data_IF_364362176854
#
_entry.id   IF_364362176854
#
_cell.length_a   1.000
_cell.length_b   1.000
_cell.length_c   1.000
_cell.angle_alpha   90.00
_cell.angle_beta   90.00
_cell.angle_gamma   90.00
#
_symmetry.space_group_name_H-M   'P 1'
#
loop_
_entity.id
_entity.type
_entity.pdbx_description
1 polymer ?
#
# COMPACT_ATOMS: atom_id res chain seq x y z
N UNK A 1 8.58 -12.26 14.63
CA UNK A 1 8.07 -13.08 15.39
C UNK A 1 7.83 -12.40 16.64
N UNK A 2 7.87 -10.68 16.71
CA UNK A 2 8.24 -10.38 17.84
C UNK A 2 6.71 -9.49 17.74
N UNK A 3 5.86 -9.53 16.71
CA UNK A 3 4.66 -8.87 16.71
C UNK A 3 5.24 -7.09 15.98
N UNK A 4 3.64 -6.55 15.70
CA UNK A 4 3.68 -4.93 15.11
C UNK A 4 4.85 -4.48 15.49
N UNK A 5 5.29 -3.33 14.58
CA UNK A 5 6.71 -2.57 15.28
C UNK A 5 5.80 -0.93 15.04
N UNK A 6 5.92 -1.12 13.59
CA UNK A 6 5.78 0.45 13.10
C UNK A 6 4.46 0.87 13.17
N UNK A 7 3.37 0.45 13.37
CA UNK A 7 2.06 0.71 13.43
C UNK A 7 1.47 0.96 14.78
N UNK A 8 2.50 0.48 15.72
CA UNK A 8 2.36 0.57 17.53
C UNK A 8 3.40 1.32 18.25
N UNK A 9 4.51 2.03 17.78
CA UNK A 9 5.24 3.04 18.15
C UNK A 9 5.26 4.18 18.36
N UNK A 10 5.23 4.61 19.20
CA UNK A 10 4.62 6.59 19.54
C UNK A 10 6.50 6.90 19.38
N UNK A 11 6.98 6.79 20.11
CA UNK A 11 8.71 7.48 19.71
C UNK A 11 9.56 6.52 19.88
N UNK A 12 11.24 6.97 19.87
CA UNK A 12 12.15 6.09 20.04
C UNK A 12 12.77 6.41 21.67
N UNK A 13 13.62 5.64 22.38
CA UNK A 13 13.70 4.53 21.82
C UNK A 13 12.67 3.36 22.12
N UNK A 14 12.88 2.25 21.13
CA UNK A 14 11.37 1.09 21.25
C UNK A 14 11.24 0.39 22.51
N UNK A 15 10.69 0.97 23.42
CA UNK A 15 10.19 0.14 24.75
C UNK A 15 8.49 0.70 24.80
N UNK A 16 7.98 -0.61 25.47
CA UNK A 16 7.16 -0.53 25.51
C UNK A 16 5.76 -0.13 25.96
N UNK A 17 6.76 1.19 26.81
CA UNK A 17 5.89 2.39 27.39
C UNK A 17 5.90 3.46 26.06
N UNK A 18 6.37 3.00 24.98
CA UNK A 18 6.26 4.53 23.87
C UNK A 18 5.95 3.11 22.58
N UNK A 19 5.14 2.71 22.88
CA UNK A 19 4.23 1.91 21.75
C UNK A 19 2.63 1.86 22.58
N UNK A 20 1.66 1.82 21.48
CA UNK A 20 0.55 1.59 22.22
C UNK A 20 0.04 0.21 23.44
N UNK A 21 1.23 -0.71 22.90
CA UNK A 21 1.36 -1.69 23.84
C UNK A 21 1.15 -1.21 25.45
N UNK A 22 1.60 -0.05 25.86
CA UNK A 22 1.66 0.44 27.18
C UNK A 22 0.51 0.57 28.03
N UNK A 23 -0.66 0.60 27.00
CA UNK A 23 -2.38 0.33 27.82
C UNK A 23 -2.73 -1.08 28.42
N UNK A 24 -1.62 -1.65 28.01
CA UNK A 24 -1.66 -3.49 28.47
C UNK A 24 -0.37 -3.88 29.10
N UNK A 25 -0.72 -3.29 30.53
CA UNK A 25 0.33 -4.12 30.97
C UNK A 25 0.27 -5.59 31.39
N UNK A 26 1.47 -6.21 31.14
CA UNK A 26 1.90 -7.57 31.29
C UNK A 26 1.50 -8.23 32.93
N UNK A 27 1.02 -9.45 32.78
CA UNK A 27 0.45 -10.53 33.79
C UNK A 27 2.08 -10.97 34.03
N UNK A 28 2.29 -11.89 35.48
CA UNK A 28 3.36 -12.31 35.77
C UNK A 28 3.98 -13.34 34.54
N UNK A 29 3.27 -13.87 34.05
CA UNK A 29 3.81 -15.09 33.25
C UNK A 29 4.59 -14.06 31.55
N UNK A 30 3.89 -13.39 31.48
CA UNK A 30 4.09 -12.47 30.15
C UNK A 30 5.16 -12.01 30.74
N UNK A 31 5.34 -11.24 31.73
CA UNK A 31 6.60 -10.38 32.10
C UNK A 31 7.66 -11.45 32.21
N UNK A 32 7.72 -12.67 33.07
CA UNK A 32 8.67 -13.36 33.51
C UNK A 32 9.36 -13.57 31.83
N UNK A 33 7.95 -14.27 30.86
CA UNK A 33 8.49 -14.71 29.38
C UNK A 33 9.47 -13.31 28.83
N UNK A 34 9.38 -12.10 28.56
CA UNK A 34 9.75 -10.75 28.46
C UNK A 34 10.88 -10.67 29.16
N UNK A 35 11.23 -11.26 30.39
CA UNK A 35 13.03 -11.12 30.98
C UNK A 35 13.65 -12.45 30.76
N UNK A 36 13.45 -13.64 30.16
CA UNK A 36 14.08 -14.26 30.17
C UNK A 36 14.91 -14.40 28.74
N UNK A 37 16.44 -14.29 29.41
CA UNK A 37 16.98 -13.90 28.01
C UNK A 37 17.32 -15.02 27.24
N UNK A 38 16.92 -16.64 27.70
CA UNK A 38 17.03 -17.19 26.48
C UNK A 38 15.69 -18.07 26.07
N UNK A 39 14.59 -16.93 26.37
CA UNK A 39 13.13 -17.30 25.66
C UNK A 39 13.33 -16.27 24.56
N UNK A 40 12.25 -17.05 23.46
CA UNK A 40 12.23 -16.14 21.94
C UNK A 40 11.43 -14.99 22.16
N UNK A 41 10.74 -14.65 23.65
CA UNK A 41 10.08 -13.19 23.52
C UNK A 41 11.06 -12.51 24.24
N UNK A 42 12.02 -12.28 25.03
CA UNK A 42 13.08 -11.83 25.23
C UNK A 42 12.73 -10.42 24.80
N UNK A 43 12.44 -9.68 25.77
CA UNK A 43 12.01 -7.82 25.16
C UNK A 43 11.41 -7.55 24.07
N UNK A 44 10.39 -8.94 24.30
CA UNK A 44 9.69 -8.41 22.56
C UNK A 44 8.09 -7.75 23.17
N UNK A 45 8.79 -5.83 23.09
CA UNK A 45 7.89 -5.28 23.15
C UNK A 45 6.38 -5.13 23.23
N UNK A 46 5.81 -6.16 22.48
CA UNK A 46 4.54 -6.43 21.91
C UNK A 46 3.90 -7.63 22.89
N UNK A 47 4.54 -8.38 23.10
CA UNK A 47 4.27 -9.52 24.10
C UNK A 47 3.06 -9.15 25.33
N UNK A 48 2.18 -10.21 24.83
CA UNK A 48 1.25 -10.69 25.54
C UNK A 48 0.23 -11.74 25.37
N UNK A 49 -0.63 -12.62 26.67
CA UNK A 49 -1.26 -12.76 26.36
C UNK A 49 -2.54 -12.85 26.34
N UNK A 50 -4.08 -14.22 26.35
CA UNK A 50 -5.09 -13.89 25.96
C UNK A 50 -5.54 -12.96 26.98
N UNK A 51 -5.03 -13.25 28.07
CA UNK A 51 -5.48 -12.22 29.59
C UNK A 51 -5.17 -11.01 29.68
N UNK A 52 -3.84 -10.57 29.50
CA UNK A 52 -3.22 -9.07 29.91
C UNK A 52 -3.20 -8.07 28.32
N UNK A 53 -3.15 -9.06 27.04
CA UNK A 53 -3.16 -8.48 25.96
C UNK A 53 -4.26 -7.91 25.47
N UNK A 54 -4.31 -7.37 23.75
CA UNK A 54 -5.51 -7.37 23.03
C UNK A 54 -6.72 -7.73 23.27
N UNK A 55 -7.81 -8.05 22.94
CA UNK A 55 -9.10 -8.63 22.75
C UNK A 55 -9.48 -8.02 21.65
N UNK A 56 -10.47 -9.46 20.63
CA UNK A 56 -11.48 -9.07 19.70
C UNK A 56 -12.61 -9.32 20.13
N UNK A 57 -13.60 -8.20 19.62
CA UNK A 57 -15.07 -8.36 19.52
C UNK A 57 -16.10 -7.98 18.56
N UNK A 58 -16.71 -8.70 18.06
CA UNK A 58 -17.62 -8.37 17.18
C UNK A 58 -18.47 -7.81 17.18
N UNK A 59 -18.74 -6.46 16.18
CA UNK A 59 -20.14 -5.59 15.98
C UNK A 59 -20.71 -5.27 14.95
N UNK A 60 -22.24 -5.24 15.16
CA UNK A 60 -23.01 -4.68 13.95
C UNK A 60 -22.41 -3.40 13.59
N UNK A 61 -23.11 -2.18 12.61
CA UNK A 61 -22.61 -1.34 12.22
C UNK A 61 -23.38 -0.24 13.00
N UNK A 62 -24.24 -0.42 13.66
CA UNK A 62 -24.77 0.21 14.80
C UNK A 62 -23.68 0.88 16.32
N UNK A 63 -22.40 -0.38 15.95
CA UNK A 63 -21.66 -0.78 17.37
C UNK A 63 -22.23 -1.41 18.54
N UNK A 64 -23.82 -2.26 18.20
CA UNK A 64 -23.83 -3.31 19.43
C UNK A 64 -22.68 -4.19 18.84
N UNK A 65 -22.54 -4.68 20.36
CA UNK A 65 -21.53 -5.64 20.34
C UNK A 65 -22.47 -7.04 20.12
N UNK A 66 -22.13 -7.87 19.37
CA UNK A 66 -22.73 -9.58 18.92
C UNK A 66 -22.50 -10.59 20.56
N UNK A 67 -23.49 -10.64 20.71
CA UNK A 67 -23.20 -11.65 22.11
C UNK A 67 -22.71 -13.21 21.65
N UNK A 68 -21.69 -13.48 21.71
CA UNK A 68 -21.09 -14.93 21.13
C UNK A 68 -19.56 -15.26 22.46
N UNK A 69 -20.15 -16.64 22.20
CA UNK A 69 -19.07 -17.36 23.64
C UNK A 69 -17.79 -17.67 22.47
N UNK A 70 -17.88 -17.88 21.20
CA UNK A 70 -16.61 -17.68 20.32
C UNK A 70 -16.56 -16.92 19.59
N UNK A 71 -15.53 -15.67 19.55
CA UNK A 71 -15.86 -14.73 18.48
C UNK A 71 -15.13 -15.13 16.71
N UNK A 72 -14.50 -16.08 17.32
CA UNK A 72 -13.79 -16.79 16.20
C UNK A 72 -14.50 -17.57 15.21
N UNK A 73 -15.54 -18.51 15.88
CA UNK A 73 -16.08 -19.08 14.91
C UNK A 73 -17.36 -18.15 14.51
N UNK A 74 -17.92 -17.71 15.40
CA UNK A 74 -19.24 -16.85 14.51
C UNK A 74 -18.67 -15.94 13.93
N UNK A 75 -17.33 -15.60 13.12
CA UNK A 75 -16.81 -14.47 12.22
C UNK A 75 -16.77 -15.79 11.22
N UNK A 76 -16.31 -16.51 11.30
CA UNK A 76 -16.17 -17.71 10.24
C UNK A 76 -17.53 -18.28 9.94
N UNK A 77 -18.62 -18.37 10.37
CA UNK A 77 -19.61 -18.58 10.16
C UNK A 77 -20.65 -17.58 9.24
N UNK A 78 -20.35 -16.44 9.71
CA UNK A 78 -20.95 -14.97 8.92
C UNK A 78 -20.20 -14.83 7.63
N UNK A 79 -18.67 -15.33 7.56
CA UNK A 79 -18.19 -15.33 6.01
C UNK A 79 -18.82 -16.45 5.50
N UNK A 80 -19.20 -18.00 5.40
CA UNK A 80 -19.26 -18.62 5.25
C UNK A 80 -20.61 -18.58 4.57
N UNK A 81 -21.68 -17.60 5.51
CA UNK A 81 -23.14 -17.02 4.89
C UNK A 81 -23.03 -15.75 4.27
N UNK A 82 -21.92 -15.70 3.57
CA UNK A 82 -21.53 -14.76 2.92
C UNK A 82 -21.99 -13.13 3.35
N UNK A 83 -21.73 -13.21 4.49
CA UNK A 83 -21.64 -11.37 4.91
C UNK A 83 -20.19 -11.01 4.49
N UNK A 84 -20.20 -9.68 4.73
CA UNK A 84 -18.75 -8.75 4.45
C UNK A 84 -18.27 -8.39 5.98
N UNK A 85 -17.28 -8.37 6.42
CA UNK A 85 -16.85 -8.33 7.51
C UNK A 85 -16.00 -7.15 7.54
N UNK A 86 -16.07 -6.06 7.84
CA UNK A 86 -14.63 -5.08 8.25
C UNK A 86 -13.75 -6.07 9.78
N UNK A 87 -12.55 -5.85 9.29
CA UNK A 87 -11.56 -6.72 10.04
C UNK A 87 -10.86 -5.91 10.54
N UNK A 88 -10.31 -5.26 11.56
CA UNK A 88 -9.22 -4.56 11.85
C UNK A 88 -7.83 -5.42 11.97
N UNK A 89 -7.40 -4.74 11.26
CA UNK A 89 -5.87 -5.67 10.95
C UNK A 89 -4.96 -5.01 12.19
N UNK A 90 -3.36 -5.38 11.64
CA UNK A 90 -2.61 -4.78 12.38
C UNK A 90 -2.02 -3.50 12.03
N UNK A 91 -2.02 -2.93 10.43
CA UNK A 91 -2.21 -1.37 9.50
C UNK A 91 -3.85 -0.58 9.90
N UNK A 92 -4.51 -1.36 9.88
CA UNK A 92 -5.85 -0.89 9.51
C UNK A 92 -6.73 -2.21 9.12
N UNK A 93 -7.82 -1.23 8.62
CA UNK A 93 -9.45 -2.32 8.47
C UNK A 93 -9.15 -2.87 7.20
N UNK A 94 -9.61 -4.31 6.91
CA UNK A 94 -9.91 -4.59 5.79
C UNK A 94 -11.13 -5.16 5.58
N UNK A 95 -11.62 -5.37 4.21
CA UNK A 95 -13.25 -5.79 4.31
C UNK A 95 -12.85 -7.19 3.61
N UNK A 96 -13.40 -7.92 4.26
CA UNK A 96 -13.72 -9.34 3.70
C UNK A 96 -14.74 -10.28 3.73
N UNK A 97 -14.66 -11.52 2.75
CA UNK A 97 -16.05 -12.16 2.60
C UNK A 97 -15.20 -13.36 1.68
N UNK A 98 -15.89 -14.26 1.49
CA UNK A 98 -15.72 -15.18 1.01
C UNK A 98 -15.15 -15.09 -0.49
N UNK A 99 -14.06 -15.47 -1.34
CA UNK A 99 -13.85 -15.15 -2.02
C UNK A 99 -14.21 -16.22 -3.44
N UNK A 100 -14.99 -17.39 -2.91
CA UNK A 100 -16.00 -18.41 -3.56
C UNK A 100 -17.59 -18.07 -3.54
N UNK A 101 -17.79 -17.31 -3.10
CA UNK A 101 -19.16 -16.85 -2.62
C UNK A 101 -19.38 -15.28 -4.07
N UNK A 102 -20.01 -15.98 -5.48
CA UNK A 102 -20.43 -15.30 -6.29
C UNK A 102 -21.29 -13.43 -5.60
N UNK A 103 -22.52 -13.76 -4.67
CA UNK A 103 -23.21 -12.84 -4.64
C UNK A 103 -22.85 -11.89 -3.47
N UNK A 104 -21.31 -12.88 -2.74
CA UNK A 104 -20.65 -11.49 -1.41
C UNK A 104 -20.08 -11.10 -2.45
N UNK A 105 -19.04 -11.34 -3.36
CA UNK A 105 -18.30 -10.65 -4.25
C UNK A 105 -18.60 -9.46 -4.93
N UNK A 106 -19.92 -9.68 -5.40
CA UNK A 106 -20.52 -8.99 -6.31
C UNK A 106 -21.05 -7.78 -5.50
N UNK A 107 -21.73 -8.21 -4.40
CA UNK A 107 -22.21 -7.36 -3.36
C UNK A 107 -21.40 -6.00 -2.97
N UNK A 108 -19.79 -6.64 -2.54
CA UNK A 108 -18.54 -5.75 -1.93
C UNK A 108 -18.10 -5.06 -2.61
N UNK A 109 -18.47 -5.02 -4.43
CA UNK A 109 -17.79 -4.04 -5.84
C UNK A 109 -18.88 -3.18 -5.48
N UNK A 110 -20.07 -3.57 -5.33
CA UNK A 110 -21.30 -2.34 -5.52
C UNK A 110 -21.30 -1.68 -4.21
N UNK A 111 -21.33 -1.92 -3.09
CA UNK A 111 -20.74 -1.59 -1.81
C UNK A 111 -19.74 -0.35 -1.75
N UNK A 112 -18.61 -0.93 -2.39
CA UNK A 112 -17.15 -0.35 -2.16
C UNK A 112 -17.17 0.51 -3.56
N UNK A 113 -18.28 0.48 -4.60
CA UNK A 113 -17.74 1.45 -5.88
C UNK A 113 -16.94 0.97 -6.73
N UNK A 114 -16.05 -0.32 -6.33
CA UNK A 114 -15.09 -0.56 -7.34
C UNK A 114 -15.41 -1.61 -8.57
N UNK A 115 -16.21 -1.31 -9.40
CA UNK A 115 -16.60 -2.24 -10.60
C UNK A 115 -15.06 -3.06 -11.27
N UNK A 116 -14.13 -2.78 -11.61
CA UNK A 116 -13.17 -3.60 -11.70
C UNK A 116 -11.23 -3.68 -11.37
N UNK A 117 -11.30 -3.03 -10.46
CA UNK A 117 -9.60 -3.18 -10.11
C UNK A 117 -9.85 -4.58 -9.11
N UNK A 118 -8.91 -5.52 -9.58
CA UNK A 118 -9.17 -6.45 -8.91
C UNK A 118 -8.77 -7.08 -7.16
N UNK A 119 -9.72 -7.78 -6.51
CA UNK A 119 -9.27 -7.81 -4.96
C UNK A 119 -8.53 -8.90 -4.80
N UNK A 120 -7.49 -8.25 -3.84
CA UNK A 120 -6.23 -9.55 -3.29
C UNK A 120 -7.39 -10.76 -2.39
N UNK A 121 -6.64 -11.60 -2.74
CA UNK A 121 -7.01 -12.82 -1.04
C UNK A 121 -6.09 -13.10 -0.82
N UNK A 122 -6.73 -13.79 0.78
CA UNK A 122 -6.15 -14.53 1.76
C UNK A 122 -6.36 -15.86 2.01
N UNK A 123 -5.35 -16.54 1.48
CA UNK A 123 -5.43 -17.93 1.38
C UNK A 123 -5.16 -18.57 3.12
N UNK A 124 -5.53 -19.92 3.55
CA UNK A 124 -5.30 -20.34 4.84
C UNK A 124 -4.36 -20.77 4.76
N UNK A 125 -3.56 -21.58 3.65
CA UNK A 125 -2.53 -21.99 3.33
C UNK A 125 -1.60 -22.11 2.34
N UNK A 126 -0.47 -22.63 2.06
CA UNK A 126 -0.18 -22.35 1.24
C UNK A 126 -0.04 -23.30 0.02
N UNK A 127 -0.67 -24.28 0.63
CA UNK A 127 -1.44 -25.44 -0.29
C UNK A 127 -2.66 -24.85 -1.08
N UNK A 128 -3.12 -24.53 -0.33
CA UNK A 128 -4.51 -23.39 -1.37
C UNK A 128 -3.90 -22.65 -2.38
N UNK A 129 -2.80 -21.91 -1.71
CA UNK A 129 -2.06 -21.04 -2.71
C UNK A 129 -1.89 -21.55 -4.02
N UNK A 130 -1.21 -22.81 -3.78
CA UNK A 130 -0.36 -23.84 -4.95
C UNK A 130 -1.79 -23.91 -6.02
N UNK A 131 -2.70 -24.69 -5.17
CA UNK A 131 -4.33 -24.92 -6.24
C UNK A 131 -4.64 -23.80 -6.72
N UNK A 132 -4.84 -22.39 -6.38
CA UNK A 132 -5.48 -21.43 -6.94
C UNK A 132 -4.33 -20.89 -8.22
N UNK A 133 -3.28 -20.83 -8.13
CA UNK A 133 -2.30 -20.32 -8.81
C UNK A 133 -0.80 -20.93 -9.39
N UNK A 134 -0.10 -20.88 -9.90
CA UNK A 134 1.19 -21.14 -10.27
C UNK A 134 2.44 -20.40 -9.79
N UNK A 135 2.74 -20.86 -9.14
CA UNK A 135 4.05 -20.13 -7.90
C UNK A 135 5.71 -20.61 -8.61
N UNK A 136 6.27 -20.25 -9.01
CA UNK A 136 8.31 -20.54 -9.14
C UNK A 136 8.56 -20.34 -7.76
N UNK A 137 9.66 -20.42 -7.60
CA UNK A 137 10.36 -20.03 -6.74
C UNK A 137 11.00 -19.45 -5.81
N UNK A 138 10.85 -17.91 -6.83
CA UNK A 138 11.24 -16.54 -6.12
C UNK A 138 9.84 -15.89 -5.87
N UNK A 139 8.83 -16.76 -6.28
CA UNK A 139 7.18 -15.89 -6.11
C UNK A 139 7.26 -16.31 -4.40
N UNK A 140 7.76 -17.75 -4.54
CA UNK A 140 7.33 -18.82 -3.19
C UNK A 140 7.52 -18.53 -2.17
N UNK A 141 9.39 -17.73 -2.42
CA UNK A 141 10.17 -17.08 -1.38
C UNK A 141 9.72 -15.61 -1.02
N UNK A 142 8.78 -15.24 -1.77
CA UNK A 142 8.33 -13.56 -1.57
C UNK A 142 6.95 -14.14 -1.15
N UNK A 143 6.15 -14.47 -1.24
CA UNK A 143 5.15 -15.14 -0.69
C UNK A 143 5.09 -15.65 0.88
N UNK A 144 6.22 -16.54 0.86
CA UNK A 144 6.40 -17.49 2.40
C UNK A 144 7.33 -16.59 3.32
N UNK A 145 7.74 -15.65 3.03
CA UNK A 145 8.61 -14.83 3.20
C UNK A 145 8.71 -13.80 4.61
N UNK A 146 9.12 -13.15 5.75
CA UNK A 146 8.54 -12.57 6.87
C UNK A 146 7.48 -11.29 6.21
N UNK A 147 8.02 -10.61 5.36
CA UNK A 147 7.21 -9.62 5.26
C UNK A 147 5.48 -9.96 4.92
N UNK A 148 4.92 -11.10 4.15
CA UNK A 148 3.83 -11.82 3.81
C UNK A 148 3.48 -10.62 2.83
N UNK A 149 3.86 -10.01 1.91
CA UNK A 149 3.02 -9.30 0.98
C UNK A 149 2.18 -9.82 -0.21
N UNK A 150 1.36 -8.86 -0.49
CA UNK A 150 0.41 -9.53 -1.73
C UNK A 150 1.39 -9.81 -2.89
N UNK A 151 1.11 -10.48 -3.43
CA UNK A 151 1.86 -11.58 -4.39
C UNK A 151 1.21 -11.56 -5.55
N UNK A 152 1.45 -11.01 -6.65
CA UNK A 152 0.74 -10.82 -8.03
C UNK A 152 1.03 -12.39 -8.48
N UNK A 153 0.25 -13.49 -9.04
CA UNK A 153 0.51 -14.74 -8.89
C UNK A 153 -0.09 -14.84 -10.78
N UNK A 154 -0.32 -15.66 -11.64
CA UNK A 154 -0.37 -16.45 -12.57
C UNK A 154 -1.79 -17.03 -12.23
N UNK A 155 -2.84 -17.44 -12.49
CA UNK A 155 -3.59 -17.81 -12.42
C UNK A 155 -4.19 -18.84 -13.02
N UNK A 156 -3.91 -20.09 -11.94
CA UNK A 156 -4.09 -21.32 -12.14
C UNK A 156 -5.78 -21.91 -12.64
N UNK A 157 -5.77 -22.03 -14.18
CA UNK A 157 -7.35 -22.45 -14.83
C UNK A 157 -7.92 -23.49 -14.69
N UNK A 158 -6.84 -24.71 -13.98
CA UNK A 158 -7.08 -26.33 -13.42
C UNK A 158 -7.71 -26.53 -12.47
N UNK A 159 -7.92 -25.52 -11.47
CA UNK A 159 -7.96 -25.17 -9.86
C UNK A 159 -9.20 -26.19 -10.10
N UNK A 160 -8.97 -27.26 -9.15
CA UNK A 160 -10.51 -28.03 -8.68
C UNK A 160 -11.49 -26.51 -7.97
N UNK A 161 -10.58 -25.74 -7.33
CA UNK A 161 -11.28 -24.40 -6.26
C UNK A 161 -11.99 -23.40 -7.16
N UNK A 162 -13.07 -23.11 -7.25
CA UNK A 162 -13.71 -21.80 -8.23
C UNK A 162 -13.80 -20.74 -7.18
N UNK A 163 -13.21 -19.67 -7.80
CA UNK A 163 -13.18 -18.12 -7.34
C UNK A 163 -14.06 -17.32 -8.10
N UNK A 164 -15.27 -16.56 -7.63
CA UNK A 164 -15.75 -15.59 -8.06
C UNK A 164 -15.10 -14.97 -9.23
N UNK A 165 -15.59 -14.97 -10.41
CA UNK A 165 -15.01 -14.32 -11.28
C UNK A 165 -14.57 -13.13 -11.45
N UNK A 166 -15.68 -12.22 -10.41
CA UNK A 166 -15.64 -10.80 -10.21
C UNK A 166 -14.52 -10.90 -8.57
N UNK A 167 -13.57 -11.85 -8.55
CA UNK A 167 -12.48 -11.40 -7.36
C UNK A 167 -11.46 -10.83 -8.46
N UNK A 168 -11.13 -11.19 -9.60
CA UNK A 168 -10.39 -10.49 -10.87
C UNK A 168 -10.84 -10.43 -12.02
N UNK A 169 -11.70 -9.66 -12.21
CA UNK A 169 -12.39 -9.46 -13.97
C UNK A 169 -11.41 -9.36 -14.51
N UNK A 170 -11.34 -9.80 -15.78
CA UNK A 170 -10.64 -9.57 -17.05
C UNK A 170 -8.91 -9.77 -16.88
N UNK A 171 -8.81 -10.30 -15.75
CA UNK A 171 -7.57 -10.48 -15.36
C UNK A 171 -6.80 -11.60 -15.19
N UNK A 172 -5.35 -12.30 -16.00
CA UNK A 172 -4.80 -13.30 -15.73
C UNK A 172 -4.15 -13.24 -14.23
N UNK A 173 -3.70 -12.59 -13.82
CA UNK A 173 -2.94 -12.49 -12.81
C UNK A 173 -4.05 -12.45 -11.06
N UNK A 174 -3.73 -12.96 -10.27
CA UNK A 174 -4.44 -13.06 -8.76
C UNK A 174 -3.29 -12.51 -7.21
N UNK A 175 -4.03 -11.93 -7.29
CA UNK A 175 -3.06 -11.00 -5.90
C UNK A 175 -3.09 -12.13 -4.80
N UNK A 176 -2.61 -12.69 -3.83
CA UNK A 176 -2.50 -13.81 -3.26
C UNK A 176 -2.04 -13.39 -1.81
N UNK A 177 -1.89 -13.48 -0.75
CA UNK A 177 -1.37 -13.48 0.35
C UNK A 177 -1.50 -14.73 1.66
N UNK A 178 -0.29 -15.11 2.31
CA UNK A 178 -0.40 -15.86 3.27
C UNK A 178 -1.05 -14.76 5.11
N UNK A 179 -1.51 -15.72 5.73
CA UNK A 179 -1.66 -14.77 7.30
C UNK A 179 -0.73 -14.19 7.62
N UNK A 180 -0.51 -12.91 7.88
CA UNK A 180 0.44 -12.48 8.45
C UNK A 180 0.79 -11.56 10.01
N UNK A 181 -0.59 -12.27 10.91
CA UNK A 181 -0.89 -11.91 12.28
C UNK A 181 -1.08 -13.19 12.59
N UNK A 182 -1.54 -13.22 14.20
CA UNK A 182 -1.70 -14.10 14.89
C UNK A 182 -3.52 -14.35 14.57
N UNK A 183 -4.17 -12.93 14.82
CA UNK A 183 -5.22 -12.83 14.32
C UNK A 183 -5.65 -14.06 13.19
N UNK A 184 -4.97 -13.63 11.75
CA UNK A 184 -5.15 -14.21 10.83
C UNK A 184 -4.86 -15.67 10.68
N UNK A 185 -4.22 -15.88 11.84
CA UNK A 185 -3.66 -17.73 12.18
C UNK A 185 -5.08 -18.58 12.45
N UNK A 186 -5.59 -17.64 13.16
CA UNK A 186 -6.60 -18.20 14.29
C UNK A 186 -8.03 -18.11 13.10
N UNK A 187 -7.97 -17.32 12.67
CA UNK A 187 -9.64 -16.70 12.17
C UNK A 187 -9.98 -17.98 10.86
N UNK A 188 -8.55 -17.73 9.85
CA UNK A 188 -8.51 -18.98 8.34
C UNK A 188 -8.50 -20.36 8.66
N UNK A 189 -9.46 -20.49 8.59
CA UNK A 189 -9.66 -22.02 7.73
C UNK A 189 -8.43 -22.66 6.99
N UNK A 190 -7.72 -23.38 6.81
CA UNK A 190 -6.91 -24.20 6.05
C UNK A 190 -6.78 -24.33 4.34
N UNK A 191 -8.30 -24.22 4.48
CA UNK A 191 -9.14 -24.41 3.01
C UNK A 191 -9.57 -22.91 2.46
N UNK A 192 -9.37 -22.22 3.34
CA UNK A 192 -10.10 -20.44 2.79
C UNK A 192 -9.17 -19.78 1.84
N UNK A 193 -10.30 -18.99 1.44
CA UNK A 193 -10.08 -18.39 0.22
C UNK A 193 -10.41 -17.14 0.75
N UNK A 194 -10.41 -16.12 1.01
CA UNK A 194 -11.48 -14.96 1.50
C UNK A 194 -10.64 -13.64 0.40
N UNK A 195 -11.94 -12.96 0.14
CA UNK A 195 -11.32 -11.90 -0.17
C UNK A 195 -10.68 -11.03 0.53
N UNK A 196 -9.72 -10.11 0.72
CA UNK A 196 -8.52 -9.05 1.68
C UNK A 196 -8.79 -7.93 1.46
N UNK A 197 -9.11 -7.09 0.75
CA UNK A 197 -9.03 -5.76 0.55
C UNK A 197 -9.35 -4.38 1.34
N UNK A 198 -8.31 -3.69 1.31
CA UNK A 198 -8.28 -2.65 2.09
C UNK A 198 -9.49 -2.16 2.75
N UNK A 199 -10.20 -1.57 4.12
CA UNK A 199 -10.68 -0.86 4.41
C UNK A 199 -10.54 0.60 4.26
N UNK A 200 -11.30 1.18 3.26
CA UNK A 200 -11.21 2.46 2.48
C UNK A 200 -12.27 2.57 0.97
N UNK A 201 -12.83 4.07 1.04
CA UNK A 201 -12.91 4.08 -0.26
C UNK A 201 -12.35 4.22 -1.46
N UNK A 202 -12.27 3.78 -2.81
CA UNK A 202 -11.24 3.76 -3.43
C UNK A 202 -10.63 5.44 -3.93
N UNK A 203 -9.09 4.97 -3.53
CA UNK A 203 -8.05 6.43 -3.67
C UNK A 203 -7.99 6.88 -2.49
N UNK A 204 -8.29 6.65 -1.41
CA UNK A 204 -8.70 7.03 0.28
C UNK A 204 -7.46 6.31 0.87
N UNK A 205 -7.19 6.77 1.81
CA UNK A 205 -5.70 6.24 2.94
C UNK A 205 -6.81 4.51 3.60
N UNK A 206 -6.15 4.06 3.70
CA UNK A 206 -6.90 2.62 4.55
C UNK A 206 -7.12 3.32 5.87
N UNK A 207 -8.61 3.40 6.23
CA UNK A 207 -8.76 3.12 7.81
C UNK A 207 -8.47 2.59 9.07
N UNK A 208 -7.82 3.07 9.83
CA UNK A 208 -7.83 2.77 10.88
C UNK A 208 -8.21 3.41 12.57
N UNK A 209 -8.74 4.34 12.31
CA UNK A 209 -9.59 5.07 13.82
C UNK A 209 -10.83 4.02 13.72
N UNK A 210 -11.52 3.82 14.37
CA UNK A 210 -12.71 2.83 14.61
C UNK A 210 -14.19 3.70 14.35
N UNK A 211 -13.52 4.70 14.83
CA UNK A 211 -14.84 5.86 15.00
C UNK A 211 -14.68 6.37 13.39
N UNK A 212 -14.08 6.25 12.76
CA UNK A 212 -14.22 6.59 11.16
C UNK A 212 -14.11 5.57 10.39
N UNK A 213 -13.88 4.12 10.64
CA UNK A 213 -14.26 2.94 10.06
C UNK A 213 -15.76 2.76 10.44
N UNK A 214 -16.34 2.46 11.41
CA UNK A 214 -17.79 2.57 12.05
C UNK A 214 -18.53 3.28 10.76
N UNK A 215 -18.16 4.63 10.77
CA UNK A 215 -19.01 5.95 9.95
C UNK A 215 -18.82 5.64 8.77
N UNK A 216 -17.43 5.16 8.08
CA UNK A 216 -17.55 5.10 6.27
C UNK A 216 -17.53 4.04 6.24
N UNK A 217 -17.55 2.40 6.63
CA UNK A 217 -18.02 1.23 6.05
C UNK A 217 -19.40 0.49 6.88
N UNK A 218 -19.88 1.33 7.68
CA UNK A 218 -21.12 0.72 8.02
C UNK A 218 -21.84 0.43 6.99
N UNK A 219 -21.98 1.61 5.70
CA UNK A 219 -22.86 1.19 4.84
C UNK A 219 -22.28 -0.20 3.66
N UNK A 220 -21.16 -0.39 4.03
CA UNK A 220 -20.56 -1.51 3.07
C UNK A 220 -20.30 -2.70 3.81
N UNK A 221 -19.97 -2.93 4.74
CA UNK A 221 -19.53 -3.88 5.91
C UNK A 221 -21.00 -4.58 6.94
N UNK A 222 -21.29 -5.86 6.87
CA UNK A 222 -22.36 -6.21 7.89
C UNK A 222 -21.86 -6.24 8.97
N UNK A 223 -20.42 -6.55 9.42
CA UNK A 223 -20.32 -6.85 10.55
C UNK A 223 -18.97 -6.09 10.73
N UNK A 224 -18.49 -5.93 12.08
CA UNK A 224 -16.68 -5.59 12.58
C UNK A 224 -16.11 -6.06 13.36
N UNK A 225 -15.33 -6.70 13.02
CA UNK A 225 -14.37 -7.53 14.00
C UNK A 225 -13.07 -6.50 14.81
N UNK A 226 -12.97 -5.84 15.74
CA UNK A 226 -12.29 -4.91 16.27
C UNK A 226 -11.81 -5.41 17.50
N UNK A 227 -9.88 -5.02 17.41
CA UNK A 227 -9.40 -4.91 18.43
C UNK A 227 -9.63 -4.04 19.18
N UNK A 228 -9.26 -3.85 20.51
CA UNK A 228 -9.23 -2.51 21.64
C UNK A 228 -7.77 -2.13 21.46
N UNK A 229 -6.66 -2.22 20.94
CA UNK A 229 -5.21 -1.71 20.49
C UNK A 229 -5.01 -0.50 19.71
N UNK A 230 -5.22 0.63 20.12
CA UNK A 230 -4.92 1.38 19.10
C UNK A 230 -3.86 0.82 17.72
N UNK A 231 -4.14 1.62 16.84
CA UNK A 231 -3.14 1.64 15.37
C UNK A 231 -2.77 3.12 15.36
N UNK A 232 -1.39 2.98 15.74
CA UNK A 232 -0.81 4.58 16.21
C UNK A 232 -0.52 4.80 14.35
N UNK A 233 0.11 4.23 14.00
CA UNK A 233 0.24 4.41 12.09
C UNK A 233 -0.38 3.38 11.39
N UNK A 234 -1.18 4.26 10.61
CA UNK A 234 -1.85 3.02 9.67
C UNK A 234 -0.95 2.46 8.62
N UNK A 235 -1.15 1.43 8.12
CA UNK A 235 -0.24 0.82 6.82
C UNK A 235 -0.94 -0.20 6.05
N UNK A 236 -1.23 0.02 5.01
CA UNK A 236 -1.61 -0.49 4.03
C UNK A 236 -0.88 -1.67 3.28
N UNK A 237 -1.41 -2.65 2.72
CA UNK A 237 -0.50 -4.28 2.08
C UNK A 237 0.33 -3.05 1.16
N UNK A 238 1.65 -4.24 1.40
CA UNK A 238 2.54 -4.04 0.06
C UNK A 238 1.93 -4.99 -0.97
N UNK A 239 2.09 -4.88 -2.01
CA UNK A 239 2.06 -5.39 -3.59
C UNK A 239 3.26 -5.84 -4.39
N UNK A 240 3.74 -6.90 -4.86
CA UNK A 240 4.64 -7.56 -5.68
C UNK A 240 4.53 -8.65 -6.62
N UNK A 241 5.24 -8.12 -7.54
CA UNK A 241 5.02 -9.14 -8.97
C UNK A 241 6.51 -9.41 -9.03
N UNK A 242 6.74 -10.56 -9.59
CA UNK A 242 7.89 -11.18 -9.90
C UNK A 242 8.03 -10.99 -11.31
N UNK A 243 9.30 -10.36 -11.60
CA UNK A 243 9.53 -10.08 -13.23
C UNK A 243 11.20 -10.25 -13.58
N UNK A 244 11.73 -11.31 -14.19
CA UNK A 244 12.86 -12.15 -14.96
C UNK A 244 13.38 -12.71 -13.77
N UNK A 245 12.59 -13.10 -12.85
CA UNK A 245 13.01 -14.01 -11.64
C UNK A 245 13.54 -12.83 -10.45
N UNK A 246 13.04 -11.53 -10.41
CA UNK A 246 13.31 -10.44 -9.34
C UNK A 246 12.11 -9.98 -8.83
N UNK A 247 11.95 -9.95 -7.78
CA UNK A 247 10.59 -9.07 -7.04
C UNK A 247 10.52 -7.36 -6.89
N UNK A 248 9.45 -7.00 -7.88
CA UNK A 248 8.89 -5.54 -7.95
C UNK A 248 7.88 -4.83 -7.56
N UNK A 249 8.23 -4.10 -7.03
CA UNK A 249 7.02 -3.14 -5.94
C UNK A 249 6.00 -2.66 -7.12
N UNK A 250 5.13 -3.19 -6.75
CA UNK A 250 3.53 -2.39 -7.36
C UNK A 250 3.31 -0.67 -6.00
N UNK A 251 3.47 -1.94 -5.11
CA UNK A 251 3.22 -1.16 -3.73
C UNK A 251 4.41 -1.24 -2.40
N UNK A 252 4.96 -0.17 -1.91
CA UNK A 252 5.83 -0.71 -0.88
C UNK A 252 5.16 0.22 0.27
N UNK A 253 4.80 -0.93 1.51
CA UNK A 253 4.21 -0.45 2.72
C UNK A 253 4.48 -1.37 3.46
N UNK A 254 3.24 -1.90 4.50
CA UNK A 254 3.05 -3.31 5.02
C UNK A 254 4.55 -4.13 5.36
N UNK A 255 5.63 -4.78 6.02
CA UNK A 255 6.72 -6.02 5.81
C UNK A 255 7.95 -4.80 5.34
N UNK A 256 7.86 -3.68 4.40
CA UNK A 256 9.26 -3.09 4.12
C UNK A 256 8.75 -1.84 4.57
N UNK A 257 8.37 -1.37 5.05
CA UNK A 257 8.38 0.07 5.59
C UNK A 257 8.67 -0.24 6.78
N UNK A 258 8.83 0.52 7.92
CA UNK A 258 10.42 1.94 7.43
C UNK A 258 11.63 1.65 6.61
N UNK A 259 11.95 0.07 6.17
CA UNK A 259 13.07 -0.17 6.43
C UNK A 259 14.09 0.68 4.94
N UNK A 260 15.28 0.62 5.55
CA UNK A 260 15.53 1.58 4.55
C UNK A 260 16.41 1.26 3.42
N UNK A 261 16.40 2.36 2.27
CA UNK A 261 16.76 1.45 1.08
C UNK A 261 18.30 2.27 0.70
N UNK A 262 19.59 1.18 0.97
CA UNK A 262 20.75 1.73 0.41
C UNK A 262 21.10 2.44 -0.77
N UNK A 263 21.76 3.86 -0.66
CA UNK A 263 22.08 4.53 -1.88
C UNK A 263 23.05 5.43 -1.92
N UNK A 264 24.18 4.68 -2.87
CA UNK A 264 25.47 5.62 -2.62
C UNK A 264 25.36 6.67 -3.42
N UNK A 265 24.53 6.89 -4.29
CA UNK A 265 24.35 8.32 -4.61
C UNK A 265 23.62 9.28 -4.19
N UNK A 266 22.98 9.50 -2.79
CA UNK A 266 22.72 10.24 -2.08
C UNK A 266 23.67 10.92 -1.30
N UNK A 267 23.81 12.53 -1.12
CA UNK A 267 24.26 13.32 -0.58
C UNK A 267 24.23 13.02 0.95
N UNK A 268 25.54 13.68 1.73
CA UNK A 268 25.31 14.03 3.47
C UNK A 268 24.08 14.54 3.81
N UNK A 269 23.37 15.80 2.67
CA UNK A 269 22.49 16.33 3.30
C UNK A 269 21.41 15.54 3.10
N UNK A 270 19.99 16.14 4.23
CA UNK A 270 19.27 15.58 4.79
C UNK A 270 18.11 16.17 3.66
N UNK A 271 17.52 15.45 2.84
CA UNK A 271 16.40 16.00 1.66
C UNK A 271 15.02 15.42 2.25
N UNK A 272 14.29 16.26 2.03
CA UNK A 272 12.38 15.54 2.35
C UNK A 272 12.14 15.63 0.60
N UNK A 273 11.45 14.30 0.12
CA UNK A 273 11.24 14.68 -1.34
C UNK A 273 9.62 13.81 -1.24
N UNK A 274 9.07 15.45 -1.85
CA UNK A 274 7.38 15.23 -1.51
C UNK A 274 6.67 14.51 -2.23
N UNK A 275 7.38 13.71 -3.28
CA UNK A 275 6.58 12.47 -4.62
C UNK A 275 5.55 13.53 -4.88
N UNK A 276 4.79 13.09 -6.30
CA UNK A 276 3.57 13.40 -6.74
C UNK A 276 2.45 13.05 -6.48
N UNK A 277 1.09 13.55 -6.91
CA UNK A 277 -0.42 13.19 -6.03
C UNK A 277 -1.10 12.03 -6.29
N UNK A 278 -0.73 11.14 -7.43
CA UNK A 278 -1.26 9.79 -7.19
C UNK A 278 -0.23 9.19 -7.27
N UNK A 279 -0.92 7.77 -6.12
CA UNK A 279 -0.54 7.10 -5.17
C UNK A 279 1.04 7.78 -4.42
N UNK A 280 1.05 8.72 -3.90
CA UNK A 280 1.76 9.12 -3.10
C UNK A 280 2.38 8.18 -2.38
N UNK A 281 3.88 8.64 -2.46
CA UNK A 281 5.26 8.21 -1.86
C UNK A 281 5.86 9.34 -1.07
N UNK A 282 6.59 9.97 -0.04
CA UNK A 282 7.44 10.59 0.24
C UNK A 282 8.52 9.88 0.47
N UNK A 283 9.71 10.69 0.78
CA UNK A 283 10.75 10.09 0.88
C UNK A 283 11.66 10.92 1.97
N UNK A 284 12.59 10.34 2.69
CA UNK A 284 13.70 11.11 3.17
C UNK A 284 15.13 10.46 2.87
N UNK A 285 15.81 11.12 3.45
CA UNK A 285 17.67 10.32 3.70
C UNK A 285 18.28 10.75 4.63
N UNK A 286 18.88 9.81 5.21
CA UNK A 286 19.52 10.25 6.38
C UNK A 286 21.18 9.45 5.78
N UNK A 287 22.15 10.47 5.62
CA UNK A 287 23.36 9.77 4.64
C UNK A 287 22.88 9.24 3.77
N UNK A 288 23.28 8.21 3.19
CA UNK A 288 23.32 7.24 2.13
C UNK A 288 22.31 6.27 2.17
N UNK A 289 21.42 6.70 3.42
CA UNK A 289 19.79 5.76 3.42
C UNK A 289 18.67 6.74 3.57
N UNK A 290 17.80 6.27 2.18
CA UNK A 290 16.63 6.62 1.75
C UNK A 290 15.20 6.06 2.52
N UNK A 291 14.79 6.31 3.10
CA UNK A 291 13.52 6.42 4.09
C UNK A 291 12.38 6.30 2.82
N UNK A 292 11.88 5.62 2.52
CA UNK A 292 10.48 5.81 1.52
C UNK A 292 9.63 5.61 2.53
N UNK A 293 8.42 6.48 2.54
CA UNK A 293 7.03 6.52 3.15
C UNK A 293 6.57 5.37 2.85
N UNK A 294 5.31 5.13 3.71
CA UNK A 294 4.48 3.94 3.30
C UNK A 294 3.72 4.72 2.43
N UNK A 295 2.41 3.62 1.26
CA UNK A 295 1.79 4.33 0.47
C UNK A 295 0.84 4.86 1.37
N UNK A 296 0.65 6.55 0.67
CA UNK A 296 -0.13 7.63 1.49
C UNK A 296 -1.49 7.43 0.52
N UNK A 297 -1.61 7.22 -0.98
CA UNK A 297 -3.05 6.74 -2.18
C UNK A 297 -3.08 8.39 -3.16
N UNK A 298 -3.96 8.43 -2.91
CA UNK A 298 -4.08 9.52 -4.18
C UNK A 298 -4.41 11.19 -3.99
N UNK A 299 -3.33 11.60 -4.07
CA UNK A 299 -3.68 12.84 -3.01
C UNK A 299 -4.97 14.39 -3.46
N UNK A 300 -6.42 13.39 -3.73
CA UNK A 300 -7.61 14.18 -4.34
C UNK A 300 -8.33 14.74 -3.13
N UNK A 301 -8.07 14.29 -1.45
CA UNK A 301 -8.99 14.82 -0.85
C UNK A 301 -8.08 14.81 0.63
N UNK A 302 -8.86 15.61 1.63
CA UNK A 302 -8.36 16.39 2.56
C UNK A 302 -8.10 15.16 3.46
N UNK A 303 -8.38 14.11 3.44
CA UNK A 303 -8.14 12.86 4.48
C UNK A 303 -6.77 12.45 4.27
N UNK A 304 -6.32 11.98 2.76
CA UNK A 304 -5.24 12.21 2.36
C UNK A 304 -3.89 12.97 2.98
N UNK A 305 -4.60 14.14 2.47
CA UNK A 305 -3.23 15.28 2.92
C UNK A 305 -3.16 15.32 4.22
N UNK A 306 -4.16 15.21 5.31
CA UNK A 306 -3.34 15.28 6.34
C UNK A 306 -2.84 14.24 6.62
N UNK A 307 -3.05 12.69 6.13
CA UNK A 307 -2.27 11.59 6.66
C UNK A 307 -0.38 11.82 5.50
N UNK A 308 -0.78 12.26 4.63
CA UNK A 308 0.87 12.41 4.26
C UNK A 308 1.64 13.69 5.17
N UNK A 309 0.58 14.68 5.48
CA UNK A 309 1.44 16.04 6.61
C UNK A 309 1.66 15.25 7.75
N UNK A 310 0.55 14.72 8.33
CA UNK A 310 1.04 13.69 9.50
C UNK A 310 2.67 12.62 9.85
N UNK A 311 2.25 11.95 8.41
CA UNK A 311 3.26 10.81 8.00
C UNK A 311 4.72 11.63 7.87
N UNK A 312 4.96 12.75 6.86
CA UNK A 312 6.27 13.26 7.29
C UNK A 312 6.74 13.96 8.55
N UNK A 313 6.13 14.30 9.07
CA UNK A 313 6.29 15.06 10.57
C UNK A 313 7.08 13.84 11.43
N UNK A 314 5.99 12.82 11.25
CA UNK A 314 6.68 11.52 11.96
C UNK A 314 7.54 10.94 11.91
N UNK A 315 7.79 10.65 10.78
CA UNK A 315 9.07 10.09 9.90
C UNK A 315 10.47 11.26 10.23
N UNK A 316 10.34 12.46 10.84
CA UNK A 316 10.90 13.63 11.00
C UNK A 316 11.62 13.45 12.52
N UNK A 317 10.29 12.91 13.20
CA UNK A 317 10.83 12.77 14.55
C UNK A 317 11.13 11.18 14.90
N UNK A 318 10.58 10.26 14.24
CA UNK A 318 11.09 8.89 15.00
C UNK A 318 12.51 8.87 14.64
N UNK A 319 12.94 9.55 12.92
CA UNK A 319 14.10 9.21 12.91
C UNK A 319 15.10 9.88 13.14
N UNK A 320 14.33 11.45 13.72
CA UNK A 320 15.82 12.39 14.07
C UNK A 320 16.20 13.40 12.40
N UNK A 321 15.27 13.38 11.37
CA UNK A 321 15.43 13.88 10.64
C UNK A 321 15.38 14.97 10.44
N UNK A 322 16.03 16.02 10.72
CA UNK A 322 16.09 17.65 10.03
C UNK A 322 16.16 18.17 8.41
N UNK A 323 15.47 18.09 7.09
CA UNK A 323 15.46 18.26 6.28
C UNK A 323 16.13 19.45 5.68
N UNK A 324 16.56 19.64 5.06
CA UNK A 324 17.59 21.12 4.75
C UNK A 324 17.13 21.50 3.40
N UNK A 325 16.75 20.41 2.22
CA UNK A 325 16.25 20.91 1.39
C UNK A 325 15.07 20.13 0.92
N UNK A 326 14.19 20.34 -0.12
CA UNK A 326 12.97 19.99 -0.23
C UNK A 326 12.93 19.24 -1.95
N UNK A 327 12.98 18.63 -2.35
CA UNK A 327 12.31 17.78 -3.94
C UNK A 327 11.06 18.17 -4.07
N UNK A 328 10.52 18.81 -4.95
CA UNK A 328 9.11 18.60 -5.23
C UNK A 328 8.68 18.18 -6.87
N UNK A 329 7.96 17.96 -7.10
CA UNK A 329 7.11 17.47 -8.73
C UNK A 329 7.34 18.85 -8.94
N UNK A 330 7.26 19.14 -10.50
CA UNK A 330 7.45 20.33 -11.42
C UNK A 330 6.28 20.69 -11.31
N UNK A 331 5.09 20.32 -11.18
CA UNK A 331 3.64 19.93 -11.64
C UNK A 331 3.11 21.81 -10.79
N UNK A 332 2.82 22.88 -11.08
CA UNK A 332 2.72 23.67 -10.18
C UNK A 332 0.91 23.25 -9.30
N UNK A 333 0.40 22.67 -9.88
CA UNK A 333 -1.04 22.56 -9.31
C UNK A 333 -0.88 21.60 -8.17
N UNK A 334 0.24 20.28 -8.29
CA UNK A 334 0.07 19.13 -7.30
C UNK A 334 -0.12 19.69 -5.64
N UNK A 335 -0.58 18.64 -4.95
CA UNK A 335 -1.23 19.27 -3.35
C UNK A 335 0.18 19.21 -2.98
N UNK A 336 1.00 18.03 -3.18
CA UNK A 336 2.48 17.56 -2.53
C UNK A 336 3.21 18.58 -3.03
N UNK A 337 3.61 19.21 -4.27
CA UNK A 337 4.09 20.66 -4.57
C UNK A 337 3.90 21.68 -3.89
N UNK A 338 2.90 22.18 -3.35
CA UNK A 338 2.41 23.35 -3.00
C UNK A 338 2.59 23.16 -1.14
N UNK A 339 2.45 21.57 -1.20
CA UNK A 339 2.89 21.17 0.44
C UNK A 339 4.13 21.70 1.05
N UNK A 340 5.27 21.08 -0.26
CA UNK A 340 6.87 21.22 -0.34
C UNK A 340 7.54 22.58 -0.33
N UNK A 341 6.42 23.38 -1.15
CA UNK A 341 6.65 24.81 -0.97
C UNK A 341 6.19 25.77 0.69
N UNK A 342 5.17 25.45 1.32
CA UNK A 342 4.78 25.69 2.28
C UNK A 342 5.97 25.50 3.57
N UNK A 343 6.41 24.37 3.27
CA UNK A 343 7.11 23.92 4.60
C UNK A 343 8.59 24.38 4.02
N UNK A 344 8.81 24.90 2.90
CA UNK A 344 10.22 25.38 2.44
C UNK A 344 10.16 26.73 2.79
N UNK A 345 8.97 27.78 2.77
CA UNK A 345 8.86 28.99 3.09
C UNK A 345 9.04 29.14 4.70
N UNK A 346 8.74 28.24 5.54
CA UNK A 346 7.95 28.19 7.11
C UNK A 346 9.48 27.70 7.13
N UNK A 347 10.59 27.10 7.09
CA UNK A 347 11.77 26.83 7.62
C UNK A 347 12.97 27.73 7.06
N UNK A 348 12.39 28.15 5.88
CA UNK A 348 13.80 28.76 4.71
C UNK A 348 14.59 28.09 4.39
N UNK A 349 13.96 27.24 3.63
CA UNK A 349 14.66 25.99 3.07
C UNK A 349 15.02 25.64 1.76
N UNK A 350 15.75 25.54 1.22
CA UNK A 350 15.64 25.29 -0.49
C UNK A 350 14.97 24.24 -0.87
N UNK A 351 13.78 24.81 -2.08
CA UNK A 351 13.06 24.14 -2.64
C UNK A 351 13.33 23.74 -4.13
N UNK A 352 13.50 22.35 -4.52
CA UNK A 352 13.52 22.14 -6.19
C UNK A 352 13.09 21.16 -6.49
N UNK A 353 12.15 22.05 -8.10
CA UNK A 353 11.70 21.13 -8.90
C UNK A 353 12.45 19.95 -9.09
N UNK A 354 11.58 19.11 -9.67
CA UNK A 354 12.34 17.99 -10.49
C UNK A 354 11.09 17.45 -11.17
N UNK A 355 11.53 17.30 -12.90
CA UNK A 355 10.98 17.09 -14.05
C UNK A 355 10.38 15.48 -13.84
N UNK A 356 9.33 15.33 -14.08
CA UNK A 356 8.52 14.17 -13.59
C UNK A 356 9.14 12.75 -14.20
N UNK A 357 9.28 13.14 -15.60
CA UNK A 357 9.84 11.73 -16.08
C UNK A 357 11.48 11.50 -15.67
N UNK A 358 11.78 12.47 -15.06
CA UNK A 358 13.52 12.60 -15.24
C UNK A 358 13.33 11.85 -13.46
N UNK A 359 12.09 12.42 -12.71
CA UNK A 359 12.31 11.51 -11.44
C UNK A 359 11.80 10.08 -11.53
N UNK A 360 11.43 9.87 -12.52
CA UNK A 360 11.15 8.33 -12.93
C UNK A 360 12.52 7.38 -13.15
N UNK A 361 13.36 7.94 -13.92
CA UNK A 361 14.53 7.22 -14.08
C UNK A 361 15.84 7.53 -13.54
N UNK A 362 15.51 8.61 -13.08
CA UNK A 362 16.54 9.03 -11.30
C UNK A 362 16.26 7.63 -10.48
N UNK A 363 14.77 7.43 -10.12
CA UNK A 363 14.76 6.33 -9.26
C UNK A 363 14.62 4.76 -9.62
N UNK A 364 15.17 4.39 -11.18
CA UNK A 364 15.45 3.35 -11.28
C UNK A 364 17.25 3.63 -11.19
N UNK A 365 17.68 4.63 -11.46
CA UNK A 365 19.11 4.55 -12.04
C UNK A 365 19.72 4.46 -10.14
N UNK A 366 19.10 4.73 -8.88
CA UNK A 366 19.23 4.68 -7.73
C UNK A 366 19.33 3.50 -7.13
N UNK A 367 17.96 2.64 -7.57
CA UNK A 367 17.55 1.24 -7.50
C UNK A 367 18.72 0.28 -7.78
N UNK A 368 19.24 0.47 -8.98
CA UNK A 368 20.37 -0.08 -9.50
C UNK A 368 21.86 0.42 -9.48
N UNK A 369 21.89 1.40 -8.58
CA UNK A 369 23.13 2.31 -8.81
C UNK A 369 23.88 2.46 -9.63
N UNK A 370 22.84 3.10 -11.51
CA UNK A 370 23.94 3.19 -12.39
C UNK A 370 24.57 4.63 -12.02
N UNK A 371 25.72 4.62 -12.62
CA UNK A 371 26.20 5.83 -12.36
C UNK A 371 26.56 6.63 -13.99
N UNK A 372 26.83 7.17 -13.93
CA UNK A 372 27.72 7.81 -16.06
C UNK A 372 26.12 8.37 -16.68
N UNK A 373 25.97 7.95 -18.05
CA UNK A 373 25.52 8.52 -18.97
C UNK A 373 24.37 7.65 -19.06
N UNK A 374 22.86 7.60 -18.91
CA UNK A 374 21.86 6.77 -19.14
C UNK A 374 21.10 7.15 -20.17
N UNK A 375 20.05 6.41 -21.24
CA UNK A 375 19.35 6.85 -21.99
C UNK A 375 18.16 5.87 -21.43
N UNK A 376 17.22 7.07 -20.66
CA UNK A 376 16.15 6.77 -19.70
C UNK A 376 14.88 6.29 -20.65
N UNK A 377 13.80 5.18 -20.80
CA UNK A 377 12.70 5.49 -21.49
C UNK A 377 11.85 5.42 -20.06
N UNK A 378 10.94 6.12 -20.44
CA UNK A 378 10.07 6.71 -19.13
C UNK A 378 8.26 6.38 -20.18
N UNK A 379 7.89 5.70 -19.83
CA UNK A 379 6.27 5.44 -20.42
C UNK A 379 5.01 6.17 -19.87
N UNK A 380 5.24 6.78 -19.04
CA UNK A 380 4.18 7.11 -18.15
C UNK A 380 3.41 8.19 -19.01
N UNK A 381 2.03 8.18 -19.15
CA UNK A 381 1.79 9.34 -20.27
C UNK A 381 1.48 10.55 -19.76
N UNK A 382 1.57 11.10 -18.56
CA UNK A 382 1.31 12.18 -18.09
C UNK A 382 2.21 12.91 -17.46
N UNK A 383 3.50 13.95 -17.57
CA UNK A 383 4.28 14.68 -17.12
C UNK A 383 4.38 16.16 -17.29
N UNK A 384 4.55 17.09 -16.67
CA UNK A 384 4.78 18.40 -16.49
C UNK A 384 6.00 18.97 -17.17
N UNK A 385 5.82 19.17 -18.15
CA UNK A 385 7.35 19.63 -19.23
C UNK A 385 7.22 20.94 -18.68
N UNK A 386 8.82 21.71 -18.49
CA UNK A 386 9.81 22.87 -18.23
C UNK A 386 8.89 23.86 -19.88
N UNK A 387 8.41 23.56 -20.49
CA UNK A 387 7.72 24.14 -21.99
C UNK A 387 6.37 24.54 -21.76
N UNK A 388 6.03 23.78 -20.33
CA UNK A 388 4.47 24.49 -20.02
C UNK A 388 3.45 23.02 -20.57
N UNK A 389 4.08 22.40 -21.23
CA UNK A 389 3.45 21.54 -21.56
C UNK A 389 3.03 19.98 -21.21
N UNK A 390 1.75 18.92 -21.55
CA UNK A 390 2.26 17.62 -21.13
C UNK A 390 2.85 16.56 -21.35
N UNK A 391 3.65 16.77 -21.40
CA UNK A 391 4.80 15.22 -21.33
C UNK A 391 4.32 14.02 -21.55
N UNK A 392 4.65 12.76 -22.53
CA UNK A 392 4.57 11.95 -22.35
C UNK A 392 5.57 10.92 -23.13
N UNK A 393 5.23 9.64 -22.67
CA UNK A 393 5.98 8.90 -23.76
C UNK A 393 7.59 9.02 -24.08
N UNK A 394 8.49 9.19 -22.94
CA UNK A 394 9.49 10.04 -22.78
C UNK A 394 10.83 9.42 -23.07
N UNK A 395 12.12 9.70 -24.34
CA UNK A 395 13.43 9.29 -24.06
C UNK A 395 14.26 10.37 -23.83
N UNK A 396 14.81 9.97 -22.26
CA UNK A 396 16.12 11.04 -22.14
C UNK A 396 17.25 10.76 -21.72
N UNK A 397 17.89 11.32 -21.82
CA UNK A 397 19.62 11.25 -21.90
C UNK A 397 19.86 11.13 -20.05
N UNK A 398 20.09 10.83 -19.28
CA UNK A 398 20.04 10.86 -17.66
C UNK A 398 21.75 11.16 -17.48
N UNK A 399 22.24 12.07 -16.63
CA UNK A 399 23.34 12.01 -16.07
C UNK A 399 23.14 12.83 -14.87
N UNK A 400 22.96 11.86 -13.66
CA UNK A 400 22.61 12.38 -12.47
C UNK A 400 21.18 13.47 -12.10
N UNK A 401 21.70 14.65 -11.86
CA UNK A 401 20.68 15.47 -11.75
C UNK A 401 20.51 16.25 -12.81
N UNK A 402 20.93 16.21 -14.12
CA UNK A 402 20.51 16.66 -15.76
C UNK A 402 19.99 15.43 -16.47
N UNK A 403 19.20 16.07 -17.26
CA UNK A 403 18.86 15.20 -18.56
C UNK A 403 18.60 16.04 -19.52
N UNK A 404 18.79 15.19 -20.62
CA UNK A 404 18.55 16.10 -22.18
C UNK A 404 17.45 15.29 -22.82
N UNK A 405 16.14 15.91 -23.04
CA UNK A 405 14.85 15.30 -24.17
C UNK A 405 15.94 15.01 -24.96
N UNK A 406 15.64 13.31 -26.04
CA UNK A 406 16.32 13.46 -27.27
C UNK A 406 15.20 13.13 -28.32
N UNK A 407 13.88 12.28 -27.57
CA UNK A 407 12.66 12.08 -28.11
C UNK A 407 11.50 11.98 -27.41
N UNK A 408 10.33 11.54 -28.41
CA UNK A 408 9.10 11.24 -27.21
C UNK A 408 7.79 10.73 -28.23
N UNK A 409 7.10 10.20 -27.67
CA UNK A 409 5.99 9.12 -28.41
C UNK A 409 5.08 10.86 -29.36
N UNK A 410 4.54 10.45 -30.57
CA UNK A 410 3.97 11.61 -31.42
C UNK A 410 2.72 12.61 -29.83
N UNK A 411 2.85 13.51 -29.87
CA UNK A 411 2.08 14.03 -28.67
C UNK A 411 0.71 14.13 -29.82
N UNK A 412 -0.73 13.52 -28.52
CA UNK A 412 -1.55 13.12 -28.92
C UNK A 412 -2.35 14.36 -27.98
N UNK A 413 -3.80 15.04 -28.69
CA UNK A 413 -4.91 15.88 -27.78
C UNK A 413 -5.26 14.96 -26.67
N UNK A 414 -5.93 15.31 -25.63
CA UNK A 414 -6.61 14.96 -24.68
C UNK A 414 -8.16 14.86 -24.88
N UNK A 415 -8.35 14.12 -26.01
CA UNK A 415 -10.24 14.60 -25.95
C UNK A 415 -11.30 14.68 -24.47
N UNK A 416 -11.32 15.61 -23.92
CA UNK A 416 -12.04 15.11 -23.10
C UNK A 416 -11.54 15.37 -21.52
N UNK A 417 -9.97 15.66 -22.08
CA UNK A 417 -9.36 16.20 -20.92
C UNK A 417 -8.90 14.59 -19.97
N UNK A 418 -8.78 15.54 -18.73
CA UNK A 418 -9.44 14.11 -17.58
C UNK A 418 -9.89 12.85 -17.92
N UNK A 419 -10.42 13.21 -18.68
CA UNK A 419 -11.78 11.47 -19.39
C UNK A 419 -11.04 10.10 -19.99
N UNK A 420 -9.66 11.29 -20.86
CA UNK A 420 -9.06 10.57 -21.57
C UNK A 420 -7.67 9.87 -21.11
N UNK A 421 -7.08 10.25 -19.92
CA UNK A 421 -6.56 9.14 -18.83
C UNK A 421 -7.16 7.70 -18.41
N UNK A 422 -8.46 8.25 -18.00
CA UNK A 422 -9.44 6.97 -17.35
C UNK A 422 -10.10 6.02 -18.79
N UNK A 423 -10.40 6.62 -19.78
CA UNK A 423 -10.98 5.81 -20.95
C UNK A 423 -9.77 6.58 -22.65
N UNK A 424 -8.78 5.02 -22.23
CA UNK A 424 -7.63 5.32 -23.06
C UNK A 424 -8.08 5.37 -24.54
N UNK A 425 -9.40 4.56 -25.19
CA UNK A 425 -9.83 4.03 -26.15
C UNK A 425 -10.15 5.92 -27.16
N UNK A 426 -10.44 7.11 -26.03
CA UNK A 426 -10.10 8.57 -27.04
C UNK A 426 -9.08 8.86 -27.64
N UNK A 427 -7.73 8.04 -26.76
CA UNK A 427 -6.58 8.66 -27.33
C UNK A 427 -6.78 7.72 -28.84
N UNK A 428 -6.66 6.52 -28.39
CA UNK A 428 -6.80 5.31 -29.37
C UNK A 428 -7.36 5.89 -30.77
N UNK A 429 -8.88 6.04 -30.61
CA UNK A 429 -9.39 6.64 -31.86
C UNK A 429 -8.62 8.21 -32.79
N UNK A 430 -8.17 8.53 -31.46
CA UNK A 430 -7.15 9.57 -32.18
C UNK A 430 -5.97 9.80 -32.78
N UNK A 431 -5.70 8.28 -32.73
CA UNK A 431 -4.38 7.91 -33.22
C UNK A 431 -4.60 7.53 -34.71
N UNK A 432 -5.58 6.45 -34.90
CA UNK A 432 -6.23 5.74 -36.01
C UNK A 432 -6.83 6.63 -36.79
N UNK A 433 -7.66 7.85 -36.43
CA UNK A 433 -8.45 9.08 -36.89
C UNK A 433 -6.74 9.59 -37.91
N UNK A 434 -5.88 10.14 -37.47
CA UNK A 434 -4.69 10.64 -37.60
C UNK A 434 -3.97 9.87 -38.80
N UNK A 435 -4.33 8.44 -38.67
CA UNK A 435 -3.09 7.48 -39.29
C UNK A 435 -4.16 7.88 -40.67
N UNK A 436 -5.30 7.22 -40.65
CA UNK A 436 -6.45 6.97 -41.97
C UNK A 436 -6.93 7.70 -42.01
N UNK A 437 -6.96 8.97 -41.83
CA UNK A 437 -7.79 10.42 -42.25
C UNK A 437 -9.26 9.89 -42.41
N UNK A 438 -10.19 9.78 -42.87
CA UNK A 438 -11.25 9.80 -42.90
C UNK A 438 -12.13 8.28 -43.22
N UNK A 439 -11.05 7.57 -43.65
CA UNK A 439 -11.02 6.08 -44.00
C UNK A 439 -11.08 4.84 -43.45
N UNK A 440 -11.62 5.17 -42.30
CA UNK A 440 -11.45 4.55 -41.02
C UNK A 440 -12.17 3.20 -41.11
N UNK A 441 -11.12 2.03 -41.30
CA UNK A 441 -11.49 0.68 -41.53
C UNK A 441 -12.52 -0.10 -40.52
N UNK A 442 -13.44 0.69 -39.60
CA UNK A 442 -14.57 -0.08 -39.12
C UNK A 442 -15.70 0.92 -38.87
#
# INVERSE_FOLDING_TARGET
>A
NCGPRYTIIKSLPYDRERTTMNEFPMCEDCKAEYEDIEGRRYRAEPNACTYCGPWYTLYKPNRTAVDTVNVWNTTRELINEGNIIAIKGEGGYHLVCDARNDAAVQRLRKRKNRPHKPLAIMVGSLDMAIELVHINDVELDVLTGMERPIVLLERNHNSSVRLSPHVAPDNHMLGVMLPYSPMHEVLLPSDAAWVMTSGNKSGDSVLYNDDQAFNELGEVADYFLVHNREIYAPLDDSVVVVINNKPRFIRRSRGYVPEPIHCDCLEQTSILAMGSDLKNAFAVNKGSEALVGPHIGDLENASTHKTLEWTIERYKNLFSIQPEKIIIDSHPQFFSSRLGERIGESFHLSVIPVQHHHAHIASVMAEHNLRGLVLGIAMDGTGYGPDGTIWGGEFLLCKGNQYQRLAHIHAAPLPGGEKAVSEPWRQALWYIRNYYGDDIPF
#
